data_IF_343316641742
#
_entry.id   IF_343316641742
#
_cell.length_a   1.000
_cell.length_b   1.000
_cell.length_c   1.000
_cell.angle_alpha   90.00
_cell.angle_beta   90.00
_cell.angle_gamma   90.00
#
_symmetry.space_group_name_H-M   'P 1'
#
loop_
_entity.id
_entity.type
_entity.pdbx_description
1 polymer ?
#
# COMPACT_ATOMS: atom_id res chain seq x y z
N UNK A 1 -37.66 48.14 -0.68
CA UNK A 1 -36.93 47.01 0.32
C UNK A 1 -37.33 45.85 0.93
N UNK A 2 -36.81 44.91 0.05
CA UNK A 2 -37.56 44.00 0.40
C UNK A 2 -36.64 43.30 2.06
N UNK A 3 -37.57 42.89 2.97
CA UNK A 3 -36.46 42.12 3.62
C UNK A 3 -37.35 41.22 3.84
N UNK A 4 -35.36 40.49 3.42
CA UNK A 4 -35.09 39.61 3.39
C UNK A 4 -35.85 38.22 4.33
N UNK A 5 -36.77 37.51 4.40
CA UNK A 5 -36.96 36.52 5.48
C UNK A 5 -36.07 35.98 5.86
N UNK A 6 -34.94 35.80 6.76
CA UNK A 6 -34.24 34.74 7.45
C UNK A 6 -35.14 33.81 8.02
N UNK A 7 -34.64 32.41 7.23
CA UNK A 7 -35.01 31.29 7.67
C UNK A 7 -34.04 30.79 8.58
N UNK A 8 -34.68 30.54 9.82
CA UNK A 8 -33.93 30.07 10.81
C UNK A 8 -33.18 28.32 10.42
N UNK A 9 -32.45 28.36 10.62
CA UNK A 9 -30.78 26.79 10.39
C UNK A 9 -30.87 26.76 11.83
N UNK A 10 -31.54 24.88 11.87
CA UNK A 10 -31.30 24.23 13.19
C UNK A 10 -30.39 23.10 12.82
N UNK A 11 -29.11 23.02 13.16
CA UNK A 11 -28.09 21.98 13.24
C UNK A 11 -27.80 21.25 14.50
N UNK A 12 -27.45 19.90 14.15
CA UNK A 12 -26.93 19.10 15.24
C UNK A 12 -25.15 19.51 14.98
N UNK A 13 -24.80 19.63 16.12
CA UNK A 13 -23.20 19.46 16.19
C UNK A 13 -22.53 18.40 17.01
N UNK A 14 -21.67 17.47 16.43
CA UNK A 14 -21.11 16.68 17.17
C UNK A 14 -19.56 17.68 17.45
N UNK A 15 -19.22 17.69 18.65
CA UNK A 15 -17.80 18.54 19.59
C UNK A 15 -17.05 17.34 19.67
N UNK A 16 -15.42 17.65 19.70
CA UNK A 16 -14.73 16.77 19.32
C UNK A 16 -14.46 15.33 20.34
N UNK A 17 -15.38 15.61 21.13
CA UNK A 17 -15.82 14.80 22.76
C UNK A 17 -16.45 13.36 22.14
N UNK A 18 -16.92 13.73 20.84
CA UNK A 18 -18.34 13.07 20.61
C UNK A 18 -19.57 13.55 21.09
N UNK A 19 -19.91 14.16 21.77
CA UNK A 19 -21.12 14.72 22.81
C UNK A 19 -21.81 15.81 20.83
N UNK A 20 -23.15 15.94 21.54
CA UNK A 20 -23.80 16.43 20.31
C UNK A 20 -24.67 17.17 20.81
N UNK A 21 -24.54 18.41 20.61
CA UNK A 21 -25.25 19.68 20.85
C UNK A 21 -26.25 20.69 19.80
N UNK A 22 -27.20 20.78 19.85
CA UNK A 22 -28.30 21.37 19.06
C UNK A 22 -27.67 22.92 19.22
N UNK A 23 -27.40 23.47 17.86
CA UNK A 23 -26.96 24.87 17.16
C UNK A 23 -28.11 25.12 16.95
N UNK A 24 -28.86 26.64 16.41
CA UNK A 24 -29.89 27.42 16.40
C UNK A 24 -29.57 28.88 15.93
N UNK A 25 -29.54 28.82 14.58
CA UNK A 25 -28.99 30.45 13.44
C UNK A 25 -30.49 31.05 13.60
N UNK A 26 -30.74 31.74 14.42
CA UNK A 26 -31.84 32.91 14.34
C UNK A 26 -31.51 33.61 13.06
N UNK A 27 -30.64 33.76 12.54
CA UNK A 27 -30.64 34.76 11.86
C UNK A 27 -30.47 34.74 10.24
N UNK A 28 -30.06 32.81 9.90
CA UNK A 28 -29.97 32.28 8.88
C UNK A 28 -28.12 31.62 8.72
N UNK A 29 -28.38 31.05 7.66
CA UNK A 29 -27.06 30.94 7.34
C UNK A 29 -26.01 31.69 7.60
N UNK A 30 -24.93 32.09 8.16
CA UNK A 30 -23.96 33.54 7.34
C UNK A 30 -23.48 33.23 6.75
N UNK A 31 -23.10 34.28 5.84
CA UNK A 31 -22.57 34.37 4.88
C UNK A 31 -20.88 33.86 4.27
N UNK A 32 -20.40 33.78 5.52
CA UNK A 32 -18.88 33.35 5.48
C UNK A 32 -19.01 31.98 6.41
N UNK A 33 -17.96 31.06 6.28
CA UNK A 33 -17.62 30.08 7.18
C UNK A 33 -16.93 30.23 8.30
N UNK A 34 -15.98 31.41 8.90
CA UNK A 34 -15.71 32.46 9.61
C UNK A 34 -17.00 32.10 10.74
N UNK A 35 -17.65 33.21 9.75
CA UNK A 35 -18.84 33.80 10.67
C UNK A 35 -19.78 32.52 11.20
N UNK A 36 -19.82 31.23 10.60
CA UNK A 36 -20.21 29.74 10.87
C UNK A 36 -19.14 29.39 12.07
N UNK A 37 -18.09 29.31 12.22
CA UNK A 37 -17.17 29.04 13.09
C UNK A 37 -17.15 29.10 14.42
N UNK A 38 -17.44 31.24 14.35
CA UNK A 38 -17.77 31.67 15.37
C UNK A 38 -18.78 31.88 16.01
N UNK A 39 -20.15 31.20 15.45
CA UNK A 39 -21.42 30.76 15.82
C UNK A 39 -20.83 29.85 16.30
N UNK A 40 -20.72 28.63 15.83
CA UNK A 40 -20.43 27.72 16.78
C UNK A 40 -19.10 27.61 18.06
N UNK A 41 -18.31 28.52 18.24
CA UNK A 41 -17.60 28.98 18.90
C UNK A 41 -18.58 28.88 20.29
N UNK A 42 -19.66 30.49 19.89
CA UNK A 42 -19.72 31.09 21.09
C UNK A 42 -21.17 29.99 21.59
N UNK A 43 -21.96 29.48 20.58
CA UNK A 43 -23.30 28.55 21.31
C UNK A 43 -22.95 27.25 21.73
N UNK A 44 -21.22 26.46 21.48
CA UNK A 44 -20.94 25.41 21.72
C UNK A 44 -19.84 25.34 23.39
N UNK A 45 -19.62 26.66 23.71
CA UNK A 45 -18.27 27.11 24.49
C UNK A 45 -16.53 26.91 23.95
N UNK A 46 -16.79 26.54 22.82
CA UNK A 46 -15.40 26.04 22.05
C UNK A 46 -14.26 26.71 22.01
N UNK A 47 -13.25 26.64 22.60
CA UNK A 47 -12.28 27.82 22.55
C UNK A 47 -11.16 26.82 21.79
N UNK A 48 -10.11 27.94 20.63
CA UNK A 48 -9.30 27.66 19.63
C UNK A 48 -9.47 27.96 18.56
N UNK A 49 -8.77 27.39 17.56
CA UNK A 49 -9.23 26.79 15.99
C UNK A 49 -9.79 25.40 15.93
N UNK A 50 -10.87 25.09 14.98
CA UNK A 50 -11.10 23.72 14.43
C UNK A 50 -11.44 24.43 13.45
N UNK A 51 -12.20 23.38 12.67
CA UNK A 51 -12.44 23.00 11.11
C UNK A 51 -13.77 22.29 11.36
N UNK A 52 -14.99 22.55 10.66
CA UNK A 52 -16.27 21.95 10.48
C UNK A 52 -16.26 20.76 9.60
N UNK A 53 -16.95 19.56 9.66
CA UNK A 53 -17.40 19.05 8.37
C UNK A 53 -18.55 18.82 8.40
N UNK A 54 -19.50 18.28 7.10
CA UNK A 54 -20.76 18.15 7.03
C UNK A 54 -20.67 17.01 6.84
N UNK A 55 -22.16 16.27 7.03
CA UNK A 55 -22.53 14.73 6.98
C UNK A 55 -22.95 14.83 5.39
N UNK A 56 -23.19 14.36 4.44
CA UNK A 56 -23.07 14.04 2.71
C UNK A 56 -24.08 13.12 2.95
N UNK A 57 -25.25 12.90 2.35
CA UNK A 57 -26.39 12.04 2.45
C UNK A 57 -26.33 11.42 1.20
N UNK A 58 -25.22 11.88 0.17
CA UNK A 58 -24.75 11.29 -0.91
C UNK A 58 -23.83 10.13 -1.07
N UNK A 59 -23.22 10.10 -0.17
CA UNK A 59 -21.92 9.60 0.11
C UNK A 59 -22.31 8.26 1.44
N UNK A 60 -22.93 7.99 1.45
CA UNK A 60 -22.94 7.18 3.02
C UNK A 60 -23.23 7.76 4.38
N UNK A 61 -23.89 9.23 4.25
CA UNK A 61 -23.63 9.72 5.68
C UNK A 61 -22.29 9.77 5.93
N UNK A 62 -21.46 9.95 5.37
CA UNK A 62 -19.75 10.35 5.57
C UNK A 62 -19.39 11.84 5.70
N UNK A 63 -18.58 12.20 6.39
CA UNK A 63 -17.95 13.57 6.74
C UNK A 63 -17.12 13.86 5.87
N UNK A 64 -17.21 15.08 5.26
CA UNK A 64 -16.65 15.90 4.53
C UNK A 64 -16.46 17.38 4.95
N UNK A 65 -14.79 17.63 4.41
CA UNK A 65 -14.61 18.98 4.80
C UNK A 65 -15.69 20.29 4.53
N UNK A 66 -15.95 20.90 5.32
CA UNK A 66 -16.94 22.08 4.88
C UNK A 66 -15.97 22.87 4.14
N UNK A 67 -16.45 23.44 2.81
CA UNK A 67 -15.56 24.38 1.92
C UNK A 67 -16.73 25.81 1.60
N UNK A 68 -17.66 25.33 1.58
CA UNK A 68 -18.77 26.67 1.41
C UNK A 68 -20.26 26.69 2.58
N UNK A 69 -20.31 27.56 2.85
CA UNK A 69 -21.49 27.25 3.96
C UNK A 69 -23.03 27.12 3.12
N UNK A 70 -22.99 27.12 1.77
CA UNK A 70 -24.12 26.40 0.71
C UNK A 70 -24.47 24.81 1.04
N UNK A 71 -23.03 24.15 1.56
CA UNK A 71 -23.27 22.81 1.23
C UNK A 71 -23.81 22.54 2.97
N UNK A 72 -24.33 23.53 3.79
CA UNK A 72 -25.08 23.05 5.29
C UNK A 72 -26.36 23.23 4.79
N UNK A 73 -27.72 22.55 5.05
CA UNK A 73 -28.78 22.22 4.82
C UNK A 73 -29.02 22.88 6.16
N UNK A 74 -30.62 23.26 6.14
CA UNK A 74 -31.45 22.77 7.40
C UNK A 74 -31.80 21.22 8.33
N UNK A 75 -31.35 21.24 9.40
CA UNK A 75 -31.34 19.90 10.23
C UNK A 75 -30.51 19.30 9.70
N UNK A 76 -29.15 19.95 9.23
CA UNK A 76 -27.71 19.47 8.56
C UNK A 76 -27.11 18.69 10.07
N UNK A 77 -25.96 17.90 9.82
CA UNK A 77 -25.38 17.79 10.78
C UNK A 77 -24.12 18.29 10.88
N UNK A 78 -23.23 18.33 11.26
CA UNK A 78 -21.60 19.18 11.27
C UNK A 78 -21.08 18.61 13.23
N UNK A 79 -19.81 18.60 11.99
CA UNK A 79 -18.57 17.90 13.01
C UNK A 79 -17.71 18.51 13.44
N UNK A 80 -17.05 18.65 14.50
CA UNK A 80 -16.23 19.94 14.67
C UNK A 80 -14.58 19.20 15.21
N UNK A 81 -13.58 19.20 14.39
CA UNK A 81 -12.68 19.09 14.61
C UNK A 81 -11.36 19.64 14.94
N UNK A 82 -11.10 19.79 16.16
CA UNK A 82 -10.21 20.54 16.83
C UNK A 82 -7.96 20.30 16.40
N UNK A 83 -7.78 21.64 16.00
CA UNK A 83 -6.20 21.31 15.70
C UNK A 83 -5.53 20.67 16.93
N UNK A 84 -6.13 20.90 18.22
CA UNK A 84 -4.70 20.97 19.11
C UNK A 84 -4.88 19.54 19.52
N UNK A 85 -6.01 18.70 19.29
CA UNK A 85 -5.92 17.54 19.43
C UNK A 85 -6.11 15.98 18.03
N UNK A 86 -5.16 15.50 17.53
CA UNK A 86 -5.46 14.32 16.20
C UNK A 86 -6.15 13.37 16.75
N UNK A 87 -7.36 13.45 16.55
CA UNK A 87 -8.78 12.61 16.41
C UNK A 87 -8.84 11.55 15.28
N UNK A 88 -8.51 10.92 15.68
CA UNK A 88 -8.89 9.70 15.01
C UNK A 88 -10.05 8.95 15.02
N UNK A 89 -10.79 8.88 13.20
CA UNK A 89 -11.77 8.24 13.17
C UNK A 89 -12.35 7.15 13.51
N UNK A 90 -12.63 5.93 14.85
CA UNK A 90 -12.98 4.80 14.66
C UNK A 90 -14.20 4.45 14.23
N UNK A 91 -14.68 3.49 13.08
CA UNK A 91 -15.71 2.75 12.25
C UNK A 91 -15.79 1.42 13.45
N UNK A 92 -16.59 0.93 14.34
CA UNK A 92 -16.85 -0.54 15.17
C UNK A 92 -17.39 -0.60 13.46
N UNK A 93 -17.03 -2.10 13.44
CA UNK A 93 -18.23 -3.07 13.16
C UNK A 93 -18.28 -4.30 14.10
N UNK A 94 -18.58 -4.57 14.33
CA UNK A 94 -19.78 -5.96 14.97
C UNK A 94 -18.67 -7.54 15.16
N UNK A 95 -18.43 -7.59 16.31
CA UNK A 95 -18.11 -9.16 16.82
C UNK A 95 -19.20 -10.34 16.27
N UNK A 96 -19.07 -11.33 15.59
CA UNK A 96 -20.01 -12.48 15.88
C UNK A 96 -18.56 -13.57 16.34
N UNK A 97 -19.15 -14.09 17.16
CA UNK A 97 -18.54 -15.38 18.80
C UNK A 97 -18.67 -16.61 17.83
N UNK A 98 -17.09 -17.44 17.98
CA UNK A 98 -17.11 -18.75 18.64
C UNK A 98 -17.35 -19.74 17.20
N UNK A 99 -16.89 -21.58 18.11
CA UNK A 99 -15.99 -21.28 18.76
C UNK A 99 -14.87 -22.30 18.18
N UNK A 100 -13.45 -23.15 19.30
CA UNK A 100 -12.88 -24.26 18.82
C UNK A 100 -13.08 -25.50 18.52
N UNK A 101 -11.95 -26.29 17.42
CA UNK A 101 -10.99 -27.42 17.77
C UNK A 101 -11.12 -27.96 16.37
N UNK A 102 -9.39 -28.58 15.95
CA UNK A 102 -8.53 -29.16 17.05
C UNK A 102 -7.71 -30.29 15.74
N UNK A 103 -6.57 -29.95 15.68
CA UNK A 103 -5.96 -30.94 14.92
C UNK A 103 -4.97 -30.35 14.36
N UNK A 104 -3.68 -31.33 15.62
CA UNK A 104 -1.78 -31.24 15.17
C UNK A 104 -1.87 -31.88 13.56
N UNK A 105 -0.94 -31.08 13.15
CA UNK A 105 -0.28 -32.52 11.54
C UNK A 105 0.90 -33.13 12.22
N UNK A 106 1.35 -34.03 11.50
CA UNK A 106 2.40 -34.95 11.73
C UNK A 106 3.49 -34.51 10.89
N UNK A 107 4.81 -34.51 11.24
CA UNK A 107 6.30 -34.33 11.18
C UNK A 107 6.27 -35.45 10.03
N UNK A 108 7.32 -35.20 8.48
CA UNK A 108 7.95 -36.12 7.91
C UNK A 108 9.16 -35.21 7.73
N UNK A 109 9.70 -35.63 8.43
CA UNK A 109 11.53 -35.30 7.66
C UNK A 109 12.03 -35.45 6.17
N UNK A 110 12.39 -34.96 5.37
CA UNK A 110 13.29 -35.83 4.56
C UNK A 110 14.56 -34.86 4.07
N UNK A 111 15.70 -35.17 4.44
CA UNK A 111 16.53 -34.30 4.01
C UNK A 111 17.31 -34.94 2.75
N UNK A 112 17.62 -33.98 1.68
CA UNK A 112 18.13 -34.06 0.53
C UNK A 112 19.21 -33.09 -0.11
N UNK A 113 20.43 -32.95 0.06
CA UNK A 113 21.85 -32.37 -0.54
C UNK A 113 21.69 -31.68 -1.92
N UNK A 114 22.55 -30.98 -1.90
CA UNK A 114 23.31 -29.54 -2.57
C UNK A 114 23.52 -30.35 -3.98
N UNK A 115 22.67 -29.51 -4.83
CA UNK A 115 23.20 -29.55 -6.39
C UNK A 115 23.31 -28.02 -6.60
N UNK A 116 24.50 -27.68 -7.50
CA UNK A 116 24.80 -26.41 -7.42
C UNK A 116 23.70 -25.61 -9.07
N UNK A 117 23.18 -24.50 -8.85
CA UNK A 117 22.19 -23.62 -9.38
C UNK A 117 23.55 -22.78 -9.56
N UNK A 118 22.92 -22.91 -11.10
CA UNK A 118 23.84 -21.65 -12.09
C UNK A 118 23.33 -20.41 -12.04
N UNK A 119 23.45 -19.36 -11.56
CA UNK A 119 22.91 -18.35 -11.62
C UNK A 119 23.17 -17.78 -13.08
N UNK A 120 22.07 -17.43 -13.64
CA UNK A 120 21.95 -16.65 -14.90
C UNK A 120 21.90 -15.28 -14.31
N UNK A 121 23.12 -14.30 -14.09
CA UNK A 121 22.85 -12.95 -13.56
C UNK A 121 22.14 -12.38 -14.51
N UNK A 122 21.09 -11.91 -14.29
CA UNK A 122 20.49 -10.44 -15.02
C UNK A 122 21.45 -9.29 -14.47
N UNK A 123 22.10 -9.37 -16.00
CA UNK A 123 22.48 -7.80 -16.05
C UNK A 123 21.98 -6.63 -14.68
N UNK A 124 22.47 -6.16 -14.52
CA UNK A 124 22.18 -5.08 -13.27
C UNK A 124 22.62 -3.75 -14.33
N UNK A 125 21.91 -3.23 -15.37
CA UNK A 125 21.92 -2.00 -15.67
C UNK A 125 21.01 -1.05 -14.57
N UNK A 126 22.02 -0.22 -13.81
CA UNK A 126 21.20 1.04 -13.02
C UNK A 126 20.87 1.68 -13.67
N UNK A 127 19.99 2.31 -12.68
CA UNK A 127 18.52 3.16 -13.06
C UNK A 127 17.73 2.70 -14.38
N UNK A 128 17.24 1.67 -14.29
CA UNK A 128 16.08 1.13 -15.06
C UNK A 128 14.47 1.75 -14.45
N UNK A 129 13.68 2.02 -15.24
CA UNK A 129 11.90 2.50 -14.46
C UNK A 129 11.45 1.55 -14.35
N UNK A 130 10.93 0.59 -13.59
CA UNK A 130 10.14 -0.11 -12.56
C UNK A 130 9.50 1.25 -11.76
N UNK A 131 8.22 1.36 -12.05
CA UNK A 131 7.49 1.96 -10.85
C UNK A 131 7.90 2.00 -9.25
N UNK A 132 8.63 0.60 -8.91
CA UNK A 132 8.94 0.33 -7.73
C UNK A 132 10.91 0.85 -7.60
N UNK A 133 11.11 1.34 -6.65
CA UNK A 133 12.71 2.15 -6.72
C UNK A 133 13.27 0.35 -6.65
N UNK A 134 14.71 0.41 -6.59
CA UNK A 134 15.80 -0.64 -6.90
C UNK A 134 16.09 -1.10 -4.80
N UNK A 135 16.27 -2.36 -4.73
CA UNK A 135 16.28 -2.61 -3.49
C UNK A 135 17.71 -1.79 -2.80
N UNK A 136 17.58 -1.75 -2.00
CA UNK A 136 18.56 -0.21 -1.29
C UNK A 136 19.55 -1.50 -1.04
N UNK A 137 20.34 -0.58 -0.66
CA UNK A 137 21.73 -1.65 -0.27
C UNK A 137 21.82 -1.66 1.57
N UNK A 138 20.81 0.06 2.34
CA UNK A 138 20.75 -0.07 3.49
C UNK A 138 19.02 0.04 3.81
N UNK A 139 18.22 -0.61 4.28
CA UNK A 139 17.04 -0.48 4.31
C UNK A 139 16.91 0.21 5.60
N UNK A 140 16.09 1.31 5.17
CA UNK A 140 15.50 2.39 6.45
C UNK A 140 14.37 2.35 6.82
N UNK A 141 14.55 2.15 8.09
CA UNK A 141 13.16 1.61 8.56
C UNK A 141 12.36 2.80 8.73
N UNK A 142 10.98 2.77 8.37
CA UNK A 142 9.86 3.88 8.70
C UNK A 142 9.51 4.63 9.79
N UNK A 143 8.52 5.36 9.66
CA UNK A 143 7.99 6.12 10.85
C UNK A 143 7.03 5.38 10.92
N UNK A 144 6.59 4.47 12.52
CA UNK A 144 5.80 4.14 12.80
C UNK A 144 4.28 5.09 12.83
N UNK A 145 3.27 4.17 13.29
CA UNK A 145 2.38 5.17 14.02
C UNK A 145 2.31 5.79 15.31
N UNK A 146 2.03 7.14 15.64
CA UNK A 146 2.14 7.64 16.54
C UNK A 146 2.00 7.20 17.77
N UNK A 147 1.52 6.35 18.49
CA UNK A 147 0.79 5.03 19.49
C UNK A 147 2.35 4.12 19.48
N UNK A 148 2.72 3.68 18.22
CA UNK A 148 3.71 2.98 18.11
C UNK A 148 4.70 3.07 18.51
N UNK A 149 4.96 4.69 18.29
CA UNK A 149 6.48 4.87 18.02
C UNK A 149 6.71 5.20 19.59
N UNK A 150 5.52 5.90 20.17
CA UNK A 150 5.35 6.34 21.80
C UNK A 150 5.63 5.35 22.82
N UNK A 151 5.09 4.14 22.32
CA UNK A 151 5.21 2.47 22.61
C UNK A 151 6.79 1.96 23.00
N UNK A 152 7.31 2.19 21.75
CA UNK A 152 8.62 2.22 21.01
C UNK A 152 10.10 3.17 22.45
N UNK A 153 9.45 4.26 22.41
CA UNK A 153 10.40 5.25 23.21
C UNK A 153 10.59 5.01 24.72
N UNK A 154 8.96 4.68 25.30
CA UNK A 154 8.43 4.23 26.27
C UNK A 154 9.53 3.02 26.85
N UNK A 155 9.73 2.20 26.18
CA UNK A 155 10.33 1.04 26.00
C UNK A 155 11.94 1.01 26.08
N UNK A 156 12.48 1.96 25.20
CA UNK A 156 13.39 2.97 24.86
C UNK A 156 14.58 2.69 26.22
N UNK A 157 14.10 3.38 27.24
CA UNK A 157 14.25 3.73 28.91
C UNK A 157 15.12 2.50 29.30
N UNK A 158 14.19 1.67 29.42
CA UNK A 158 14.22 0.53 30.22
C UNK A 158 15.38 -0.53 29.65
N UNK A 159 15.16 -0.37 28.46
CA UNK A 159 16.27 -1.24 27.19
C UNK A 159 17.41 -0.25 27.84
N UNK A 160 18.04 0.48 27.66
CA UNK A 160 19.22 0.77 28.04
C UNK A 160 19.49 0.88 29.85
N UNK A 161 18.48 1.19 30.19
CA UNK A 161 19.04 1.02 32.12
C UNK A 161 19.46 -0.43 32.59
N UNK A 162 18.24 -1.08 31.55
CA UNK A 162 18.21 -3.02 32.86
C UNK A 162 18.35 -4.09 31.38
N UNK A 163 19.00 -3.54 30.38
CA UNK A 163 18.56 -4.50 29.08
C UNK A 163 17.17 -5.16 28.92
N UNK A 164 16.57 -4.47 29.20
CA UNK A 164 14.66 -5.46 29.22
C UNK A 164 14.12 -5.39 28.10
N UNK A 165 14.01 -6.67 27.35
CA UNK A 165 13.65 -6.61 25.68
C UNK A 165 12.15 -6.33 26.29
N UNK A 166 11.34 -5.58 24.94
CA UNK A 166 9.99 -5.05 25.74
C UNK A 166 9.31 -6.48 24.47
N UNK A 167 8.01 -7.06 25.07
CA UNK A 167 7.77 -7.84 24.09
C UNK A 167 6.50 -7.48 23.93
N UNK A 168 6.14 -6.94 22.34
CA UNK A 168 5.16 -6.48 22.16
C UNK A 168 3.83 -6.58 22.01
N UNK A 169 2.88 -5.97 22.64
CA UNK A 169 1.58 -6.73 22.54
C UNK A 169 0.84 -6.88 20.97
N UNK A 170 0.35 -7.78 20.79
CA UNK A 170 -0.38 -8.16 19.08
C UNK A 170 -0.71 -7.17 18.14
N UNK A 171 -1.55 -5.67 18.77
CA UNK A 171 -1.67 -4.66 17.83
C UNK A 171 -0.23 -3.97 17.48
N UNK A 172 0.55 -3.93 18.45
CA UNK A 172 1.71 -3.23 18.08
C UNK A 172 2.29 -3.68 17.27
N UNK A 173 2.77 -5.19 17.61
CA UNK A 173 3.55 -5.82 16.41
C UNK A 173 3.00 -5.91 15.12
N UNK A 174 1.61 -5.82 15.14
CA UNK A 174 1.08 -5.82 13.30
C UNK A 174 0.97 -4.49 13.16
N UNK A 175 0.90 -3.49 14.06
CA UNK A 175 1.10 -2.09 13.00
C UNK A 175 2.42 -2.01 12.65
N UNK A 176 3.57 -2.53 13.56
CA UNK A 176 5.09 -2.10 12.65
C UNK A 176 5.45 -3.32 11.84
N UNK A 177 4.64 -4.35 11.64
CA UNK A 177 4.84 -5.20 10.54
C UNK A 177 4.13 -4.25 9.23
N UNK A 178 2.82 -4.17 9.55
CA UNK A 178 2.13 -3.61 8.66
C UNK A 178 3.19 -2.60 7.73
N UNK A 179 3.72 -1.09 8.73
CA UNK A 179 4.47 -0.63 8.34
C UNK A 179 5.33 -0.55 7.09
N UNK A 180 6.10 -1.74 7.98
CA UNK A 180 7.37 -2.43 7.45
C UNK A 180 6.71 -3.21 5.95
N UNK A 181 6.24 -3.69 5.65
CA UNK A 181 5.38 -4.51 4.94
C UNK A 181 4.97 -3.03 3.58
N UNK A 182 4.64 -1.75 3.70
CA UNK A 182 4.11 -0.75 3.03
C UNK A 182 5.27 -0.12 2.73
N UNK A 183 6.27 -0.31 3.25
CA UNK A 183 7.79 0.70 3.27
C UNK A 183 8.36 -0.51 1.75
N UNK A 184 8.59 -1.67 2.18
CA UNK A 184 9.00 -3.25 1.40
C UNK A 184 8.69 -3.39 -0.04
N UNK A 185 6.92 -3.03 -0.24
CA UNK A 185 6.48 -2.91 -1.11
C UNK A 185 6.58 -1.85 -2.20
N UNK A 186 7.03 -1.10 -1.64
CA UNK A 186 7.70 -0.23 -2.86
C UNK A 186 8.73 -0.23 -3.30
N UNK A 187 9.35 -0.89 -3.05
CA UNK A 187 10.55 -1.64 -3.94
C UNK A 187 10.62 -3.19 -4.55
N UNK A 188 9.83 -4.09 -3.68
CA UNK A 188 9.27 -5.52 -4.48
C UNK A 188 8.21 -6.34 -3.36
N UNK A 189 7.39 -7.29 -4.09
CA UNK A 189 6.19 -7.92 -3.97
C UNK A 189 7.03 -8.62 -3.51
N UNK A 190 8.10 -9.59 -4.26
CA UNK A 190 8.49 -11.07 -4.30
C UNK A 190 9.53 -10.71 -3.57
N UNK A 191 10.17 -11.05 -2.34
CA UNK A 191 11.41 -10.61 -1.13
C UNK A 191 11.87 -11.81 -1.11
N UNK A 192 13.20 -12.11 -1.42
CA UNK A 192 14.42 -13.15 -0.91
C UNK A 192 14.83 -13.02 0.41
N UNK A 193 15.19 -13.94 0.69
CA UNK A 193 15.39 -14.55 2.23
C UNK A 193 16.60 -13.66 2.40
N UNK A 194 17.49 -13.30 1.77
CA UNK A 194 18.45 -12.48 2.35
C UNK A 194 18.16 -10.70 2.16
N UNK A 195 17.49 -10.57 1.92
CA UNK A 195 16.59 -9.28 1.92
C UNK A 195 15.46 -8.88 3.05
N UNK A 196 14.78 -9.89 3.41
CA UNK A 196 13.70 -10.10 4.14
C UNK A 196 14.82 -9.78 5.79
N UNK A 197 15.88 -10.63 5.85
CA UNK A 197 17.19 -11.10 6.65
C UNK A 197 17.41 -9.12 6.80
N UNK A 198 17.79 -8.36 5.81
CA UNK A 198 18.20 -7.21 5.99
C UNK A 198 17.15 -6.54 6.66
N UNK A 199 16.28 -6.74 6.31
CA UNK A 199 14.74 -5.74 7.12
C UNK A 199 14.77 -5.85 8.39
N UNK A 200 14.76 -7.45 8.94
CA UNK A 200 14.77 -7.55 10.23
C UNK A 200 15.73 -7.00 11.46
N UNK A 201 17.08 -7.03 10.60
CA UNK A 201 17.96 -6.50 11.17
C UNK A 201 17.99 -4.96 11.51
N UNK A 202 17.53 -4.35 10.44
CA UNK A 202 17.23 -3.04 10.17
C UNK A 202 16.36 -2.73 11.39
N UNK A 203 15.34 -3.18 11.47
CA UNK A 203 14.57 -3.11 12.56
C UNK A 203 15.03 -2.96 13.86
N UNK A 204 15.61 -3.94 14.32
CA UNK A 204 16.35 -4.21 15.92
C UNK A 204 17.55 -2.94 15.94
N UNK A 205 18.16 -3.11 14.81
CA UNK A 205 19.22 -1.72 14.97
C UNK A 205 18.46 -0.40 15.25
N UNK A 206 17.59 -0.46 14.92
CA UNK A 206 16.75 1.05 15.35
C UNK A 206 15.56 1.45 16.09
N UNK A 207 15.67 -0.17 16.65
CA UNK A 207 14.59 -0.64 17.80
C UNK A 207 15.39 -1.64 18.78
N UNK A 208 16.39 -1.56 19.50
CA UNK A 208 17.21 -2.57 19.95
C UNK A 208 15.92 -3.19 21.26
N UNK A 209 15.23 -2.66 21.90
CA UNK A 209 13.86 -3.09 22.84
C UNK A 209 13.22 -4.10 22.47
N UNK A 210 13.46 -4.48 20.53
CA UNK A 210 12.34 -5.33 20.04
C UNK A 210 13.49 -6.98 20.18
N UNK A 211 14.59 -6.66 20.67
CA UNK A 211 15.34 -7.69 20.25
C UNK A 211 14.41 -9.03 21.00
N UNK A 212 14.67 -10.54 20.33
CA UNK A 212 13.46 -11.75 20.91
C UNK A 212 14.53 -12.16 21.84
N UNK A 213 14.12 -12.57 22.43
CA UNK A 213 15.30 -13.71 23.73
C UNK A 213 15.26 -14.87 23.34
N UNK A 214 16.45 -15.82 23.22
CA UNK A 214 16.50 -17.13 23.06
C UNK A 214 16.84 -17.31 21.20
N UNK A 215 16.95 -16.29 20.70
CA UNK A 215 17.07 -16.20 19.07
C UNK A 215 18.80 -15.85 18.68
N UNK A 216 19.09 -17.01 18.45
CA UNK A 216 21.04 -16.32 17.84
C UNK A 216 20.74 -15.30 17.48
N UNK A 217 20.03 -14.80 16.14
CA UNK A 217 19.77 -13.80 15.77
C UNK A 217 19.38 -12.68 16.42
N UNK A 218 18.23 -12.97 17.50
CA UNK A 218 17.79 -12.03 17.93
C UNK A 218 16.37 -11.51 17.18
N UNK A 219 16.02 -11.59 16.31
CA UNK A 219 15.44 -11.01 14.82
C UNK A 219 14.81 -12.05 14.37
N UNK A 220 14.99 -13.53 14.48
CA UNK A 220 14.36 -14.47 13.82
C UNK A 220 12.71 -14.43 13.48
N UNK A 221 12.37 -14.33 14.79
CA UNK A 221 10.99 -14.35 14.59
C UNK A 221 10.13 -13.43 13.86
N UNK A 222 11.23 -11.79 14.18
CA UNK A 222 10.39 -10.90 13.22
C UNK A 222 10.21 -11.05 12.03
N UNK A 223 11.88 -11.65 11.53
CA UNK A 223 11.50 -12.39 9.62
C UNK A 223 10.36 -13.17 9.33
N UNK A 224 10.16 -14.04 10.45
CA UNK A 224 9.90 -14.83 10.02
C UNK A 224 7.92 -14.45 10.31
N UNK A 225 7.86 -13.74 11.03
CA UNK A 225 6.47 -12.69 11.22
C UNK A 225 6.05 -11.94 9.84
N UNK A 226 7.87 -10.93 9.61
CA UNK A 226 7.38 -10.59 8.13
C UNK A 226 6.74 -11.21 7.06
N UNK A 227 7.38 -11.92 7.08
CA UNK A 227 6.94 -13.33 5.66
C UNK A 227 5.52 -13.94 5.23
N UNK A 228 5.08 -13.63 6.49
CA UNK A 228 3.84 -14.33 6.93
C UNK A 228 2.61 -13.43 6.79
N UNK A 229 3.49 -12.04 6.87
CA UNK A 229 2.44 -10.88 6.90
C UNK A 229 2.78 -10.59 5.36
N UNK A 230 3.54 -10.07 4.81
CA UNK A 230 4.23 -10.02 3.52
C UNK A 230 3.35 -10.83 2.63
N UNK A 231 3.10 -12.14 2.60
CA UNK A 231 2.60 -13.36 2.28
C UNK A 231 0.65 -13.11 2.39
N UNK A 232 0.47 -12.55 3.21
CA UNK A 232 -1.00 -12.41 3.91
C UNK A 232 -1.40 -10.84 2.15
N UNK A 233 -0.45 -10.06 2.59
CA UNK A 233 -0.52 -8.76 2.15
C UNK A 233 -0.70 -9.07 0.97
N UNK A 234 0.37 -10.22 -0.15
CA UNK A 234 0.03 -10.36 -1.26
C UNK A 234 -0.90 -11.15 -1.88
N UNK A 235 -1.72 -11.34 -1.07
CA UNK A 235 -3.08 -12.26 -0.90
C UNK A 235 -4.19 -11.28 -1.57
N UNK A 236 -4.20 -9.75 -0.73
CA UNK A 236 -4.83 -8.65 -0.10
C UNK A 236 -4.58 -8.00 -1.78
N UNK A 237 -3.31 -7.67 -1.95
CA UNK A 237 -3.00 -7.19 -3.16
C UNK A 237 -3.73 -7.74 -4.45
N UNK A 238 -3.80 -9.19 -4.51
CA UNK A 238 -4.54 -10.19 -5.82
C UNK A 238 -6.12 -10.08 -5.98
N UNK A 239 -6.46 -9.31 -4.67
CA UNK A 239 -7.98 -9.33 -4.66
C UNK A 239 -8.42 -7.90 -5.42
N UNK A 240 -7.31 -7.34 -4.81
CA UNK A 240 -7.40 -5.66 -5.15
C UNK A 240 -7.22 -5.65 -7.13
N UNK A 241 -6.57 -6.92 -7.66
CA UNK A 241 -6.29 -6.72 -8.84
C UNK A 241 -4.80 -6.37 -9.56
N UNK A 242 -4.09 -6.02 -8.39
CA UNK A 242 -2.75 -6.19 -8.95
C UNK A 242 -2.21 -7.16 -10.04
N UNK A 243 -2.03 -6.70 -10.73
CA UNK A 243 -0.71 -7.42 -11.83
C UNK A 243 -0.53 -8.23 -11.60
N UNK A 244 0.91 -7.84 -11.00
CA UNK A 244 2.12 -8.39 -10.54
C UNK A 244 1.94 -9.56 -9.55
N UNK A 245 1.01 -9.60 -8.44
CA UNK A 245 0.35 -10.52 -7.90
C UNK A 245 -0.63 -11.44 -8.84
N UNK A 246 -1.09 -11.36 -9.85
CA UNK A 246 -2.62 -11.48 -10.19
C UNK A 246 -2.11 -12.36 -10.98
N UNK A 247 -1.34 -12.19 -12.10
CA UNK A 247 -0.88 -12.67 -12.81
C UNK A 247 0.23 -14.17 -12.22
N UNK A 248 0.59 -14.52 -10.92
CA UNK A 248 1.06 -15.28 -10.29
C UNK A 248 -0.04 -16.35 -9.61
N UNK A 249 -1.64 -15.99 -10.01
CA UNK A 249 -2.46 -16.68 -9.29
C UNK A 249 -2.74 -18.06 -10.38
N UNK A 250 -3.00 -19.24 -9.77
CA UNK A 250 -4.09 -20.36 -9.99
C UNK A 250 -4.89 -20.03 -10.32
N UNK A 251 -5.83 -18.98 -10.30
CA UNK A 251 -7.02 -18.77 -10.62
C UNK A 251 -7.35 -17.68 -12.35
N UNK A 252 -6.19 -17.31 -12.40
CA UNK A 252 -5.90 -16.59 -13.56
C UNK A 252 -5.01 -17.84 -14.99
N UNK A 253 -5.13 -18.95 -14.81
CA UNK A 253 -4.46 -19.70 -15.94
C UNK A 253 -5.87 -19.73 -16.96
N UNK A 254 -5.46 -19.77 -18.07
CA UNK A 254 -6.11 -19.96 -18.75
C UNK A 254 -7.36 -21.45 -19.12
N UNK A 255 -8.64 -21.38 -19.11
CA UNK A 255 -9.60 -22.39 -19.28
C UNK A 255 -9.19 -23.93 -19.49
N UNK A 256 -9.62 -24.52 -18.66
CA UNK A 256 -9.15 -26.38 -18.63
C UNK A 256 -7.91 -26.43 -18.50
N UNK A 257 -6.69 -25.37 -17.88
CA UNK A 257 -5.48 -25.47 -16.97
C UNK A 257 -5.21 -25.14 -15.67
N UNK A 258 -5.94 -25.35 -14.67
CA UNK A 258 -6.41 -25.06 -13.58
C UNK A 258 -5.37 -25.72 -12.70
N UNK A 259 -4.47 -26.11 -13.24
CA UNK A 259 -3.02 -27.02 -13.00
C UNK A 259 -1.97 -26.14 -11.81
N UNK A 260 -1.44 -26.25 -10.58
CA UNK A 260 -0.53 -25.96 -10.04
C UNK A 260 0.85 -25.86 -11.06
N UNK A 261 0.92 -26.66 -11.72
CA UNK A 261 1.85 -27.52 -12.63
C UNK A 261 1.54 -26.71 -14.20
N UNK A 262 0.40 -25.95 -14.80
CA UNK A 262 0.52 -25.54 -16.34
C UNK A 262 1.23 -25.03 -17.03
N UNK A 263 2.37 -25.65 -17.18
CA UNK A 263 3.83 -24.67 -18.16
C UNK A 263 4.77 -25.42 -17.61
N UNK A 264 5.04 -26.07 -16.24
CA UNK A 264 6.16 -26.47 -15.80
C UNK A 264 6.34 -27.60 -15.75
N UNK A 265 7.17 -28.31 -16.74
CA UNK A 265 7.82 -29.47 -17.33
C UNK A 265 8.35 -30.29 -16.58
N UNK A 266 8.45 -29.60 -15.39
CA UNK A 266 9.65 -30.24 -13.75
C UNK A 266 9.55 -29.05 -12.89
N UNK A 267 9.12 -29.76 -11.43
CA UNK A 267 8.89 -28.90 -10.43
C UNK A 267 10.50 -28.31 -10.39
N UNK A 268 10.60 -26.85 -11.34
CA UNK A 268 11.80 -25.86 -10.74
C UNK A 268 11.03 -24.88 -10.09
N UNK A 269 11.71 -25.15 -9.02
CA UNK A 269 11.62 -23.90 -7.93
C UNK A 269 10.68 -22.39 -8.58
N UNK A 270 10.20 -22.43 -7.83
CA UNK A 270 9.03 -21.19 -8.51
C UNK A 270 9.47 -19.96 -9.30
N UNK A 271 9.36 -20.26 -10.89
CA UNK A 271 9.58 -19.28 -11.39
C UNK A 271 8.40 -17.91 -11.28
N UNK A 272 8.59 -16.75 -10.61
CA UNK A 272 7.22 -15.73 -10.55
C UNK A 272 7.60 -15.12 -11.45
N UNK A 273 6.41 -14.71 -12.89
CA UNK A 273 6.43 -13.80 -13.21
C UNK A 273 6.18 -12.51 -12.71
N UNK A 274 7.73 -11.69 -12.89
CA UNK A 274 7.52 -9.92 -12.72
C UNK A 274 6.33 -9.51 -14.05
N UNK A 275 5.42 -8.60 -13.27
CA UNK A 275 4.58 -8.15 -14.25
C UNK A 275 3.64 -6.47 -13.42
N UNK A 276 5.01 -5.47 -14.21
CA UNK A 276 5.31 -4.11 -13.11
C UNK A 276 3.26 -3.36 -13.59
N UNK A 277 3.00 -2.59 -13.09
CA UNK A 277 1.83 -2.02 -13.71
C UNK A 277 2.39 -0.77 -14.54
N UNK A 278 1.15 -0.26 -15.50
CA UNK A 278 1.12 0.96 -16.49
C UNK A 278 1.26 1.87 -15.38
N UNK A 279 2.50 3.12 -16.26
CA UNK A 279 2.45 4.25 -15.59
C UNK A 279 1.31 5.16 -14.94
N UNK A 280 0.67 5.57 -14.61
CA UNK A 280 -0.77 6.48 -14.03
C UNK A 280 -0.98 7.27 -15.60
N UNK A 281 -0.09 7.60 -16.47
CA UNK A 281 -0.18 8.41 -17.39
C UNK A 281 0.06 7.58 -18.78
N UNK A 282 -0.01 6.29 -18.94
CA UNK A 282 -0.09 5.37 -19.87
C UNK A 282 -1.06 4.54 -20.21
N UNK A 283 -2.24 4.88 -20.80
CA UNK A 283 -2.84 3.44 -21.90
C UNK A 283 -2.59 2.65 -22.52
N UNK A 284 -3.01 1.28 -22.73
CA UNK A 284 -2.64 0.32 -23.54
C UNK A 284 -2.73 1.52 -25.18
N UNK A 285 -3.78 1.93 -25.25
CA UNK A 285 -3.98 2.76 -26.12
C UNK A 285 -2.68 3.59 -26.67
N UNK A 286 -2.28 4.36 -25.61
CA UNK A 286 -0.70 5.08 -25.57
C UNK A 286 0.60 3.99 -25.90
N UNK A 287 0.27 2.73 -25.12
CA UNK A 287 1.87 1.64 -25.05
C UNK A 287 1.74 1.66 -27.01
N UNK A 288 0.37 0.81 -27.79
CA UNK A 288 0.27 0.74 -28.99
C UNK A 288 0.97 1.72 -29.88
N UNK A 289 0.76 2.71 -29.43
CA UNK A 289 0.64 3.70 -30.33
C UNK A 289 2.68 4.13 -30.41
N UNK A 290 2.66 4.09 -28.98
CA UNK A 290 4.51 4.02 -28.59
C UNK A 290 5.42 2.72 -29.89
N UNK A 291 4.21 1.69 -29.45
CA UNK A 291 5.16 0.30 -30.32
C UNK A 291 5.12 0.34 -31.52
N UNK A 292 3.82 0.65 -32.32
CA UNK A 292 3.92 1.17 -33.89
C UNK A 292 4.70 2.65 -34.32
N UNK A 293 5.23 3.17 -33.44
CA UNK A 293 6.29 4.42 -33.52
C UNK A 293 7.43 4.02 -33.74
N UNK A 294 8.01 2.61 -33.05
CA UNK A 294 9.23 2.01 -32.42
C UNK A 294 9.97 1.42 -33.35
N UNK A 295 8.91 0.64 -34.41
CA UNK A 295 8.86 0.04 -35.75
C UNK A 295 9.40 0.32 -36.71
N UNK A 296 8.68 2.00 -37.31
CA UNK A 296 9.26 3.27 -37.88
C UNK A 296 10.67 3.65 -37.60
N UNK A 297 11.01 3.62 -36.24
CA UNK A 297 12.06 4.21 -35.66
C UNK A 297 13.39 3.27 -35.97
N UNK A 298 13.04 2.11 -35.65
CA UNK A 298 14.41 1.30 -35.78
C UNK A 298 14.74 0.99 -36.88
N UNK A 299 13.96 1.20 -38.02
CA UNK A 299 14.30 1.26 -39.32
C UNK A 299 15.29 2.99 -40.16
N UNK A 300 15.13 4.02 -38.98
CA UNK A 300 16.28 4.75 -39.19
C UNK A 300 17.16 4.74 -38.76
N UNK A 301 17.96 5.30 -39.39
CA UNK A 301 19.83 5.52 -39.45
C UNK A 301 19.60 6.51 -38.00
N UNK A 302 20.86 6.04 -36.98
CA UNK A 302 20.62 7.20 -35.65
C UNK A 302 19.87 7.11 -35.11
N UNK A 303 19.04 6.18 -35.09
CA UNK A 303 18.35 6.36 -34.03
C UNK A 303 17.96 5.95 -32.68
N UNK A 304 18.99 5.15 -31.99
CA UNK A 304 19.52 4.10 -31.04
C UNK A 304 18.70 4.68 -29.66
N UNK A 305 18.90 6.20 -29.35
CA UNK A 305 18.28 6.44 -28.22
C UNK A 305 17.26 6.76 -27.77
N UNK A 306 16.35 6.90 -28.80
CA UNK A 306 15.02 7.09 -29.20
C UNK A 306 14.18 5.53 -29.16
N UNK A 307 15.15 4.94 -29.80
CA UNK A 307 14.99 3.32 -29.51
C UNK A 307 14.97 3.07 -28.50
N UNK A 308 15.59 2.89 -27.52
CA UNK A 308 16.32 2.68 -25.96
C UNK A 308 15.20 3.40 -25.63
N UNK A 309 14.82 4.43 -25.19
CA UNK A 309 13.82 5.33 -24.46
C UNK A 309 12.52 4.79 -24.30
N UNK A 310 12.06 4.34 -26.57
CA UNK A 310 10.66 3.97 -26.00
C UNK A 310 10.76 1.92 -25.85
N UNK A 311 11.94 1.50 -25.86
CA UNK A 311 11.47 0.21 -25.04
C UNK A 311 11.47 -0.04 -23.91
N UNK A 312 12.42 0.79 -22.89
CA UNK A 312 12.33 0.94 -21.63
C UNK A 312 10.55 1.49 -21.02
N UNK A 313 10.12 2.49 -21.90
CA UNK A 313 8.43 2.88 -21.51
C UNK A 313 7.82 1.89 -21.70
N UNK A 314 7.80 0.61 -22.80
CA UNK A 314 7.51 -0.12 -23.73
C UNK A 314 7.36 -1.35 -22.70
N UNK A 315 8.35 -1.70 -21.71
CA UNK A 315 8.99 -2.54 -21.03
C UNK A 315 7.36 -3.38 -20.33
N UNK A 316 6.91 -2.33 -19.61
CA UNK A 316 5.37 -3.30 -18.93
C UNK A 316 4.44 -3.68 -20.00
N UNK A 317 3.98 -3.37 -21.23
CA UNK A 317 3.26 -3.40 -21.87
C UNK A 317 3.88 -5.36 -22.59
N UNK A 318 5.22 -4.79 -23.10
CA UNK A 318 5.98 -6.08 -23.24
C UNK A 318 5.84 -7.22 -22.71
N UNK A 319 5.88 -7.47 -21.16
CA UNK A 319 5.93 -8.28 -19.99
C UNK A 319 4.61 -8.86 -20.29
N UNK A 320 3.43 -7.83 -20.05
CA UNK A 320 2.03 -8.52 -20.13
C UNK A 320 1.86 -9.37 -21.41
N UNK A 321 2.33 -8.94 -22.50
CA UNK A 321 2.23 -9.98 -23.98
C UNK A 321 2.76 -11.15 -23.68
N UNK A 322 4.24 -11.54 -23.16
CA UNK A 322 4.90 -12.40 -23.16
C UNK A 322 4.17 -13.32 -22.29
N UNK A 323 3.85 -12.65 -21.12
CA UNK A 323 3.21 -13.78 -19.62
C UNK A 323 1.53 -14.02 -19.94
N UNK A 324 1.22 -13.06 -20.35
CA UNK A 324 -0.51 -13.23 -20.77
C UNK A 324 -1.04 -13.81 -21.74
N UNK A 325 -0.48 -13.04 -22.53
CA UNK A 325 -0.82 -13.81 -24.61
C UNK A 325 -0.15 -14.57 -24.88
N UNK A 326 1.29 -14.98 -24.56
CA UNK A 326 2.06 -16.05 -24.94
C UNK A 326 2.39 -16.69 -26.52
N UNK A 327 2.98 -15.20 -27.20
CA UNK A 327 1.95 -15.43 -28.33
C UNK A 327 3.44 -16.17 -28.92
N UNK A 328 3.17 -16.25 -30.02
CA UNK A 328 4.40 -17.61 -31.27
C UNK A 328 5.88 -16.29 -31.12
N UNK A 329 6.94 -17.17 -31.02
CA UNK A 329 8.14 -16.31 -31.18
C UNK A 329 8.16 -15.59 -32.68
N UNK A 330 7.90 -15.81 -33.45
CA UNK A 330 7.98 -15.28 -34.83
C UNK A 330 7.25 -14.05 -34.23
N UNK A 331 5.50 -14.55 -34.16
CA UNK A 331 4.90 -12.82 -33.76
C UNK A 331 5.58 -11.77 -33.01
N UNK A 332 5.97 -12.00 -32.06
CA UNK A 332 6.49 -11.43 -30.71
C UNK A 332 7.84 -10.60 -31.23
N UNK A 333 8.38 -11.04 -32.13
CA UNK A 333 9.82 -10.83 -32.79
C UNK A 333 9.88 -9.81 -33.87
N UNK A 334 8.66 -10.12 -34.46
CA UNK A 334 7.94 -8.86 -35.66
C UNK A 334 7.26 -7.47 -35.36
N UNK A 335 6.79 -7.80 -33.88
CA UNK A 335 6.27 -6.65 -33.25
C UNK A 335 7.41 -5.51 -32.38
N UNK A 336 8.27 -6.61 -31.98
CA UNK A 336 9.28 -6.11 -31.02
C UNK A 336 10.73 -5.85 -31.62
N UNK A 337 11.08 -5.64 -33.00
CA UNK A 337 12.07 -6.11 -33.59
C UNK A 337 13.93 -5.24 -32.92
N UNK A 338 13.39 -4.48 -31.96
CA UNK A 338 14.35 -3.51 -31.61
C UNK A 338 15.09 -4.52 -30.27
N UNK A 339 14.50 -5.63 -30.05
CA UNK A 339 14.83 -6.53 -29.12
C UNK A 339 16.17 -7.09 -29.20
N UNK A 340 15.99 -7.63 -30.96
CA UNK A 340 16.98 -8.46 -31.35
C UNK A 340 17.98 -7.93 -32.19
N UNK A 341 18.00 -6.40 -32.60
CA UNK A 341 18.53 -6.05 -33.13
C UNK A 341 20.09 -5.32 -32.30
N UNK A 342 20.15 -5.69 -31.08
CA UNK A 342 21.23 -5.07 -30.17
C UNK A 342 22.89 -5.66 -30.58
N UNK A 343 23.20 -4.99 -31.73
CA UNK A 343 24.42 -4.93 -31.74
C UNK A 343 25.02 -3.97 -30.53
N UNK A 344 25.92 -4.87 -29.59
CA UNK A 344 26.49 -4.45 -28.38
C UNK A 344 27.59 -3.19 -28.95
#
# INVERSE_FOLDING_TARGET
METKILKTVILKIILPDDSCQRLILSEGLPASIEGLINEVKQQCGLKGSFKLQFMDSLFGNEFFNLTSVSEVQDKGTLKVIDFSKPTTTHSAESSVSNPLQGSNPPSTDDSFLSSGSVDTDILSSSESSSSRFSWPAVFHVPRFSYDAELKLQQAAFPYIQSGTVLIPDPKLKSAILDALVQEIVQYKVYVSDKEMDQVARSLIQKHPCLTEKGSSTGYGGWKTSLKYKLSNYRTHLRKLGCPEVTVNSLKNKPAGKRTAAFGVKKAKRAEVNFCPMYPPEESEESLEAMQKSLLLDVKKKNNREVVKYKMEHTFAHRRHEVVRDAPMVKDFMAKWPALFDVTE
#
